data_IF_981657307323
#
_entry.id   IF_981657307323
#
_cell.length_a   1.000
_cell.length_b   1.000
_cell.length_c   1.000
_cell.angle_alpha   90.00
_cell.angle_beta   90.00
_cell.angle_gamma   90.00
#
_symmetry.space_group_name_H-M   'P 1'
#
loop_
_entity.id
_entity.type
_entity.pdbx_description
1 polymer ?
#
# COMPACT_ATOMS: atom_id res chain seq x y z
N UNK A 1 -3.41 -29.87 -4.00
CA UNK A 1 -4.46 -29.80 -3.81
C UNK A 1 -5.17 -28.50 -3.64
N UNK A 2 -5.74 -27.80 -4.49
CA UNK A 2 -6.03 -26.43 -5.06
C UNK A 2 -6.84 -26.16 -3.45
N UNK A 3 -6.74 -25.54 -2.46
CA UNK A 3 -7.33 -24.56 -1.79
C UNK A 3 -7.96 -23.41 -2.04
N UNK A 4 -9.00 -23.57 -1.53
CA UNK A 4 -9.84 -22.29 -2.09
C UNK A 4 -9.73 -20.98 -1.68
N UNK A 5 -10.05 -20.08 -2.70
CA UNK A 5 -9.45 -18.70 -2.01
C UNK A 5 -10.34 -18.52 -1.22
N UNK A 6 -11.46 -18.34 -0.61
CA UNK A 6 -12.54 -18.02 0.58
C UNK A 6 -11.63 -18.57 1.61
N UNK A 7 -10.71 -19.44 1.77
CA UNK A 7 -9.98 -20.03 3.02
C UNK A 7 -8.79 -18.82 3.42
N UNK A 8 -8.22 -18.43 2.47
CA UNK A 8 -7.32 -17.65 2.70
C UNK A 8 -7.38 -15.98 2.96
N UNK A 9 -8.68 -15.82 2.55
CA UNK A 9 -9.06 -14.23 2.88
C UNK A 9 -9.44 -14.34 4.19
N UNK A 10 -9.62 -15.01 4.93
CA UNK A 10 -10.14 -15.30 6.48
C UNK A 10 -8.78 -15.83 7.20
N UNK A 11 -7.54 -16.33 7.12
CA UNK A 11 -6.31 -16.03 7.57
C UNK A 11 -5.58 -14.64 7.68
N UNK A 12 -4.60 -14.86 8.97
CA UNK A 12 -4.13 -13.95 9.22
C UNK A 12 -2.88 -13.90 8.62
N UNK A 13 -2.15 -13.19 8.19
CA UNK A 13 -1.35 -13.05 7.34
C UNK A 13 0.20 -13.93 7.80
N UNK A 14 0.32 -13.82 9.06
CA UNK A 14 1.10 -14.90 9.72
C UNK A 14 0.23 -16.72 9.61
N UNK A 15 -0.48 -16.87 9.46
CA UNK A 15 -0.88 -18.43 9.39
C UNK A 15 -1.04 -18.05 7.94
N UNK A 16 -1.09 -17.49 7.06
CA UNK A 16 -0.53 -17.80 5.71
C UNK A 16 1.13 -17.84 5.23
N UNK A 17 1.49 -17.50 6.01
CA UNK A 17 3.30 -17.67 6.34
C UNK A 17 3.86 -18.86 7.03
N UNK A 18 2.59 -19.51 7.80
CA UNK A 18 3.05 -21.20 8.47
C UNK A 18 2.70 -22.35 7.15
N UNK A 19 1.52 -21.56 6.78
CA UNK A 19 1.01 -22.58 5.20
C UNK A 19 2.00 -22.45 4.24
N UNK A 20 2.78 -21.65 3.48
CA UNK A 20 3.92 -20.88 2.96
C UNK A 20 4.99 -22.13 3.29
N UNK A 21 5.58 -21.76 4.30
CA UNK A 21 6.26 -22.97 4.80
C UNK A 21 6.30 -24.51 5.25
N UNK A 22 4.83 -24.62 5.45
CA UNK A 22 4.76 -26.14 5.69
C UNK A 22 4.17 -26.62 3.85
N UNK A 23 4.18 -25.78 3.38
CA UNK A 23 4.34 -26.27 1.51
C UNK A 23 5.14 -25.90 0.81
N UNK A 24 5.89 -24.95 1.41
CA UNK A 24 7.49 -25.10 0.93
C UNK A 24 7.98 -26.50 0.43
N UNK A 25 7.54 -27.62 1.39
CA UNK A 25 8.50 -29.02 1.36
C UNK A 25 8.21 -29.24 0.35
N UNK A 26 6.71 -29.05 -0.40
CA UNK A 26 6.06 -29.99 -1.20
C UNK A 26 5.80 -29.69 -2.76
N UNK A 27 4.98 -28.42 -3.09
CA UNK A 27 5.28 -28.04 -4.62
C UNK A 27 5.56 -26.82 -4.40
N UNK A 28 6.72 -25.93 -5.90
CA UNK A 28 7.56 -24.77 -6.19
C UNK A 28 5.68 -24.12 -6.42
N UNK A 29 4.81 -24.46 -7.38
CA UNK A 29 4.01 -23.61 -8.23
C UNK A 29 2.56 -23.26 -7.12
N UNK A 30 2.54 -23.92 -5.22
CA UNK A 30 1.43 -23.43 -4.58
C UNK A 30 2.09 -22.50 -4.36
N UNK A 31 3.53 -22.47 -3.95
CA UNK A 31 4.41 -21.09 -3.06
C UNK A 31 4.00 -19.88 -4.02
N UNK A 32 4.46 -19.62 -5.15
CA UNK A 32 4.21 -18.17 -5.26
C UNK A 32 2.67 -17.74 -5.90
N UNK A 33 1.78 -18.81 -5.40
CA UNK A 33 -0.01 -17.95 -5.41
C UNK A 33 0.21 -17.50 -3.96
N UNK A 34 0.78 -18.17 -2.76
CA UNK A 34 0.76 -17.86 -1.69
C UNK A 34 1.55 -16.51 -1.37
N UNK A 35 3.10 -16.62 -1.85
CA UNK A 35 3.35 -15.06 -2.02
C UNK A 35 2.68 -14.17 -2.85
N UNK A 36 2.27 -14.23 -4.02
CA UNK A 36 1.49 -13.13 -4.75
C UNK A 36 0.41 -12.96 -3.83
N UNK A 37 -0.18 -13.44 -3.20
CA UNK A 37 -1.62 -12.69 -2.40
C UNK A 37 -0.84 -12.07 -1.24
N UNK A 38 0.45 -12.32 -0.30
CA UNK A 38 1.11 -11.84 0.32
C UNK A 38 1.60 -10.33 -0.25
N UNK A 39 2.14 -10.32 -1.32
CA UNK A 39 2.70 -8.93 -2.28
C UNK A 39 1.45 -8.52 -2.37
N UNK A 40 0.37 -8.87 -2.72
CA UNK A 40 -0.84 -8.27 -3.08
C UNK A 40 -1.35 -7.05 -2.18
N UNK A 41 -1.35 -7.79 -0.39
CA UNK A 41 -1.71 -7.27 0.82
C UNK A 41 -0.56 -6.51 1.16
N UNK A 42 0.31 -6.47 0.97
CA UNK A 42 1.84 -5.61 1.09
C UNK A 42 1.54 -4.61 0.36
N UNK A 43 1.32 -4.38 -0.91
CA UNK A 43 1.16 -3.41 -1.99
C UNK A 43 0.04 -2.79 -1.33
N UNK A 44 -1.54 -3.25 -1.19
CA UNK A 44 -2.49 -2.38 -0.61
C UNK A 44 -2.54 -1.47 0.51
N UNK A 45 -1.40 -1.98 1.77
CA UNK A 45 -1.20 -1.37 2.42
C UNK A 45 -0.35 -0.32 2.25
N UNK A 46 0.69 -0.33 1.35
CA UNK A 46 2.09 0.98 0.92
C UNK A 46 0.85 1.98 0.16
N UNK A 47 -0.38 1.40 -1.13
CA UNK A 47 -0.84 2.15 -1.71
C UNK A 47 -1.94 3.05 -0.49
N UNK A 48 -2.26 2.55 0.58
CA UNK A 48 -2.83 3.75 1.60
C UNK A 48 -2.56 4.13 2.16
N UNK A 49 -1.02 4.04 2.45
CA UNK A 49 0.01 5.13 3.23
C UNK A 49 0.74 6.29 2.11
N UNK A 50 0.77 5.58 1.02
CA UNK A 50 0.88 6.75 -0.05
C UNK A 50 0.01 7.75 -0.29
N UNK A 51 -1.69 7.50 -0.76
CA UNK A 51 -2.46 8.14 -0.57
C UNK A 51 -2.10 9.28 0.65
N UNK A 52 -2.12 8.76 2.01
CA UNK A 52 -2.48 9.79 2.70
C UNK A 52 -1.02 11.00 2.37
N UNK A 53 0.03 10.31 2.28
CA UNK A 53 1.40 11.30 2.11
C UNK A 53 1.16 12.25 0.86
N UNK A 54 0.26 11.81 -0.38
CA UNK A 54 0.15 12.31 -1.11
C UNK A 54 -0.85 13.67 -1.11
N UNK A 55 -1.68 13.28 -0.19
CA UNK A 55 -2.95 14.32 0.23
C UNK A 55 -2.23 15.17 1.28
N UNK A 56 -1.12 15.07 1.84
CA UNK A 56 -0.40 16.06 2.66
C UNK A 56 0.52 16.80 2.37
N UNK A 57 0.90 16.24 0.99
CA UNK A 57 2.27 17.14 -0.08
C UNK A 57 1.41 18.02 -1.02
N UNK A 58 -0.08 17.31 -1.68
CA UNK A 58 -0.61 18.24 -1.73
C UNK A 58 -1.78 19.35 -0.95
N UNK A 59 -1.69 19.37 0.53
CA UNK A 59 -2.32 20.39 1.25
C UNK A 59 -1.05 21.20 1.31
N UNK A 60 0.34 20.74 1.79
CA UNK A 60 1.53 21.60 1.87
C UNK A 60 1.70 22.21 0.55
N UNK A 61 1.46 22.00 -0.77
CA UNK A 61 1.93 22.57 -2.31
C UNK A 61 0.67 23.73 -2.14
N UNK A 62 -0.68 23.30 -1.77
CA UNK A 62 -1.63 24.64 -1.78
C UNK A 62 -1.06 25.57 -0.90
N UNK A 63 -0.93 25.45 0.25
CA UNK A 63 -0.67 26.40 1.38
C UNK A 63 0.47 27.59 0.86
N UNK A 64 1.76 26.89 0.52
CA UNK A 64 2.75 27.97 -0.09
C UNK A 64 2.54 28.34 -1.46
N UNK A 65 1.45 28.02 -2.93
CA UNK A 65 0.94 28.97 -3.79
C UNK A 65 0.43 29.64 -3.33
N UNK A 66 -0.40 29.85 -1.91
CA UNK A 66 -1.34 31.00 -1.73
C UNK A 66 -0.43 31.92 -1.04
N UNK A 67 0.57 31.32 -0.37
CA UNK A 67 1.01 32.09 0.49
C UNK A 67 2.03 32.99 -0.90
N UNK A 68 2.41 32.09 -1.78
CA UNK A 68 3.52 33.00 -3.00
C UNK A 68 2.81 34.09 -3.29
N UNK A 69 1.50 33.60 -3.62
CA UNK A 69 0.34 34.65 -4.36
C UNK A 69 0.17 36.01 -3.79
N UNK A 70 -0.09 35.66 -2.20
CA UNK A 70 -0.32 36.57 -1.01
C UNK A 70 1.06 37.57 -0.99
N UNK A 71 2.48 37.36 -1.18
CA UNK A 71 3.48 37.57 -1.54
C UNK A 71 3.92 38.52 -2.66
N UNK A 72 3.69 38.37 -3.70
CA UNK A 72 3.50 39.02 -4.87
C UNK A 72 2.09 39.90 -4.81
N UNK A 73 1.23 39.89 -4.84
CA UNK A 73 0.49 40.53 -4.23
C UNK A 73 0.57 41.94 -3.58
N UNK A 74 1.51 41.82 -2.12
CA UNK A 74 1.77 42.56 -1.62
C UNK A 74 3.06 43.31 -2.22
N UNK A 75 4.08 42.77 -3.03
CA UNK A 75 5.14 42.80 -3.36
C UNK A 75 5.04 44.16 -4.76
N UNK A 76 3.61 43.68 -4.95
CA UNK A 76 3.33 44.65 -6.34
C UNK A 76 2.15 45.41 -6.42
N UNK A 77 1.83 45.86 -4.76
CA UNK A 77 0.30 46.61 -4.61
C UNK A 77 0.79 47.54 -3.73
N UNK A 78 1.87 47.04 -2.60
CA UNK A 78 2.65 48.05 -1.77
C UNK A 78 3.48 48.63 -2.42
#
# INVERSE_FOLDING_TARGET
MSLKYKDLVNKSDDEIIKLYDETALHTSVGLNYFTAELERRSNDKKDKVMIKCTKQITIMTFVMTIATLVNVYIAIIK
#
